data_IF_441739491037
#
_entry.id   IF_441739491037
#
_cell.length_a   1.000
_cell.length_b   1.000
_cell.length_c   1.000
_cell.angle_alpha   90.00
_cell.angle_beta   90.00
_cell.angle_gamma   90.00
#
_symmetry.space_group_name_H-M   'P 1'
#
loop_
_entity.id
_entity.type
_entity.pdbx_description
1 polymer ?
#
# COMPACT_ATOMS: atom_id res chain seq x y z
N UNK A 1 -18.53 35.94 -15.12
CA UNK A 1 -18.14 34.91 -14.46
C UNK A 1 -18.72 33.50 -14.52
N UNK A 2 -18.32 32.50 -15.31
CA UNK A 2 -18.58 31.63 -15.91
C UNK A 2 -18.30 30.63 -14.39
N UNK A 3 -19.47 29.54 -14.43
CA UNK A 3 -19.90 28.69 -13.39
C UNK A 3 -19.03 27.39 -13.48
N UNK A 4 -17.36 26.95 -13.55
CA UNK A 4 -17.11 25.94 -12.94
C UNK A 4 -17.58 25.11 -12.06
N UNK A 5 -18.90 24.43 -12.90
CA UNK A 5 -19.09 23.57 -12.17
C UNK A 5 -18.48 21.87 -12.91
N UNK A 6 -17.39 21.90 -11.98
CA UNK A 6 -16.20 20.81 -12.13
C UNK A 6 -17.35 19.82 -12.05
N UNK A 7 -17.90 18.88 -12.72
CA UNK A 7 -18.43 17.39 -13.08
C UNK A 7 -17.77 16.59 -11.35
N UNK A 8 -17.86 16.80 -10.50
CA UNK A 8 -17.79 15.93 -9.38
C UNK A 8 -17.93 14.81 -9.05
N UNK A 9 -17.17 14.09 -10.10
CA UNK A 9 -17.10 12.75 -10.01
C UNK A 9 -17.86 11.97 -8.87
N UNK A 10 -19.03 11.45 -8.55
CA UNK A 10 -19.86 10.76 -7.43
C UNK A 10 -19.39 9.01 -7.48
N UNK A 11 -18.45 9.24 -6.54
CA UNK A 11 -17.52 7.98 -6.30
C UNK A 11 -18.85 7.40 -5.28
N UNK A 12 -19.11 6.47 -5.90
CA UNK A 12 -20.14 5.16 -5.21
C UNK A 12 -19.06 4.04 -4.45
N UNK A 13 -19.60 4.28 -3.15
CA UNK A 13 -18.82 3.38 -2.37
C UNK A 13 -19.72 2.32 -2.00
N UNK A 14 -19.88 0.95 -2.35
CA UNK A 14 -20.86 0.09 -2.27
C UNK A 14 -20.86 -0.79 -0.88
N UNK A 15 -21.30 -0.59 -0.04
CA UNK A 15 -21.33 -0.97 1.19
C UNK A 15 -20.49 -2.50 1.51
N UNK A 16 -20.41 -3.80 0.48
CA UNK A 16 -18.98 -4.71 0.53
C UNK A 16 -17.91 -4.19 0.74
N UNK A 17 -17.42 -3.31 0.08
CA UNK A 17 -16.04 -2.39 -0.34
C UNK A 17 -15.83 -1.84 1.32
N UNK A 18 -17.37 -1.14 1.29
CA UNK A 18 -16.90 0.02 2.57
C UNK A 18 -16.49 -0.61 4.02
N UNK A 19 -16.36 -1.74 4.32
CA UNK A 19 -15.88 -2.85 4.88
C UNK A 19 -14.23 -2.73 5.40
N UNK A 20 -14.02 -2.74 3.88
CA UNK A 20 -12.32 -2.85 3.42
C UNK A 20 -11.78 -4.53 3.94
N UNK A 21 -10.77 -4.12 3.88
CA UNK A 21 -10.07 -5.45 3.40
C UNK A 21 -8.68 -5.04 3.92
N UNK A 22 -8.74 -6.43 5.62
CA UNK A 22 -7.46 -5.95 6.22
C UNK A 22 -6.01 -6.92 5.85
N UNK A 23 -4.82 -6.08 5.18
CA UNK A 23 -3.90 -6.81 5.36
C UNK A 23 -2.67 -6.08 5.92
N UNK A 24 -1.83 -6.60 6.46
CA UNK A 24 -0.28 -6.53 7.13
C UNK A 24 1.05 -6.81 5.83
N UNK A 25 0.97 -6.90 4.67
CA UNK A 25 2.06 -7.07 3.96
C UNK A 25 1.38 -6.34 2.40
N UNK A 26 2.46 -5.49 2.19
CA UNK A 26 2.16 -4.71 0.43
C UNK A 26 3.26 -5.70 -0.31
N UNK A 27 3.05 -6.03 -1.38
CA UNK A 27 3.94 -6.27 -2.78
C UNK A 27 3.73 -5.88 -3.18
N UNK A 28 4.90 -5.08 -4.14
CA UNK A 28 4.74 -4.11 -5.33
C UNK A 28 5.86 -4.74 -6.58
N UNK A 29 4.61 -4.96 -7.94
CA UNK A 29 6.26 -5.33 -8.79
C UNK A 29 5.54 -4.49 -10.00
N UNK A 30 6.17 -4.56 -10.99
CA UNK A 30 6.25 -3.50 -11.89
C UNK A 30 6.55 -3.87 -13.32
N UNK A 31 6.00 -3.76 -14.21
CA UNK A 31 6.89 -3.21 -15.81
C UNK A 31 7.16 -1.57 -16.03
N UNK A 32 7.46 -1.60 -17.33
CA UNK A 32 6.92 -0.48 -18.27
C UNK A 32 6.03 -0.04 -17.77
N UNK A 33 5.00 -0.94 -18.09
CA UNK A 33 3.44 -0.36 -18.62
C UNK A 33 2.66 -0.41 -17.29
N UNK A 34 2.76 -1.56 -16.07
CA UNK A 34 1.80 -1.35 -14.96
C UNK A 34 3.01 -1.64 -13.92
N UNK A 35 2.38 -1.49 -12.40
CA UNK A 35 2.46 -1.41 -11.34
C UNK A 35 1.53 -2.43 -10.83
N UNK A 36 2.01 -3.06 -10.62
CA UNK A 36 0.88 -4.27 -9.35
C UNK A 36 0.97 -4.53 -7.74
N UNK A 37 0.20 -3.82 -7.45
CA UNK A 37 0.06 -3.77 -6.07
C UNK A 37 -0.51 -5.18 -5.02
N UNK A 38 0.15 -6.30 -4.63
CA UNK A 38 -0.69 -6.95 -3.89
C UNK A 38 -0.58 -7.06 -1.96
N UNK A 39 -1.92 -6.34 -2.04
CA UNK A 39 -2.12 -6.64 -0.12
C UNK A 39 -2.21 -8.49 0.36
N UNK A 40 -1.42 -8.23 1.48
CA UNK A 40 -1.63 -9.63 1.69
C UNK A 40 -1.59 -10.00 2.89
N UNK A 41 -2.43 -10.51 3.68
CA UNK A 41 -2.91 -11.41 4.98
C UNK A 41 -2.17 -12.66 5.48
N UNK A 42 -1.22 -12.04 6.07
CA UNK A 42 -0.09 -12.96 7.16
C UNK A 42 -0.17 -12.95 8.45
N UNK A 43 -0.91 -14.47 8.87
CA UNK A 43 -1.39 -14.81 9.90
C UNK A 43 -0.62 -15.71 10.63
N UNK A 44 -0.32 -15.32 11.55
CA UNK A 44 0.59 -16.74 12.62
C UNK A 44 -0.29 -17.85 12.44
N UNK A 45 0.62 -18.84 12.58
CA UNK A 45 0.54 -20.43 12.67
C UNK A 45 -0.54 -21.22 11.41
N UNK A 46 -0.69 -20.36 10.35
CA UNK A 46 -0.67 -20.68 8.74
C UNK A 46 0.28 -20.70 8.01
N UNK A 47 0.60 -21.45 6.95
CA UNK A 47 1.58 -22.27 6.18
C UNK A 47 1.69 -21.25 5.11
N UNK A 48 0.23 -20.22 4.68
CA UNK A 48 0.51 -19.62 3.28
C UNK A 48 0.02 -18.04 3.91
N UNK A 49 0.32 -17.59 3.32
CA UNK A 49 -0.44 -16.20 2.92
C UNK A 49 -1.61 -16.02 2.28
N UNK A 50 -2.36 -15.22 2.24
CA UNK A 50 -3.50 -14.83 0.80
C UNK A 50 -3.38 -14.00 0.20
N UNK A 51 -3.19 -13.49 -0.54
CA UNK A 51 -3.42 -12.20 -1.19
C UNK A 51 -4.97 -11.74 -0.99
N UNK A 52 -4.93 -11.00 -0.36
CA UNK A 52 -6.42 -10.42 -0.07
C UNK A 52 -7.43 -9.41 -0.95
N UNK A 53 -6.24 -8.44 -2.26
CA UNK A 53 -6.43 -7.62 -3.00
C UNK A 53 -5.29 -7.38 -3.84
N UNK A 54 -5.66 -7.04 -4.78
CA UNK A 54 -4.53 -6.85 -5.87
C UNK A 54 -4.89 -5.89 -7.09
N UNK A 55 -4.31 -4.70 -6.76
CA UNK A 55 -4.71 -3.25 -7.87
C UNK A 55 -3.38 -3.52 -8.87
N UNK A 56 -4.05 -3.13 -10.00
CA UNK A 56 -3.11 -3.04 -11.23
C UNK A 56 -3.42 -1.44 -11.02
N UNK A 57 -1.90 -0.71 -11.73
CA UNK A 57 -2.09 0.56 -11.76
C UNK A 57 -0.88 1.04 -13.19
N UNK A 58 -1.30 2.13 -13.84
CA UNK A 58 -0.20 2.94 -14.77
C UNK A 58 0.24 3.28 -14.05
N UNK A 59 2.15 2.92 -14.48
CA UNK A 59 3.40 3.72 -13.49
C UNK A 59 2.42 5.28 -13.27
N UNK A 60 2.10 6.28 -14.25
CA UNK A 60 2.04 7.05 -13.50
C UNK A 60 0.60 7.44 -12.58
N UNK A 61 -0.29 6.91 -12.44
CA UNK A 61 -1.10 6.75 -11.29
C UNK A 61 -0.23 5.93 -10.24
N UNK A 62 0.60 4.94 -10.19
CA UNK A 62 1.04 4.22 -8.79
C UNK A 62 2.28 5.83 -8.36
N UNK A 63 2.72 6.81 -9.35
CA UNK A 63 3.55 7.90 -8.71
C UNK A 63 2.75 8.80 -8.21
N UNK A 64 1.54 8.86 -8.75
CA UNK A 64 0.42 9.77 -7.95
C UNK A 64 -0.03 9.22 -6.64
N UNK A 65 0.03 8.01 -6.60
CA UNK A 65 -0.19 7.21 -5.05
C UNK A 65 0.65 7.48 -3.99
N UNK A 66 1.52 7.52 -4.59
CA UNK A 66 3.42 7.65 -3.22
C UNK A 66 3.00 8.90 -3.11
N UNK A 67 3.10 10.24 -3.91
CA UNK A 67 2.74 11.53 -3.74
C UNK A 67 2.05 11.34 -2.25
N UNK A 68 0.37 11.20 -2.63
CA UNK A 68 -0.66 10.91 -2.06
C UNK A 68 -0.57 10.68 -0.84
N UNK A 69 0.17 9.45 -0.52
CA UNK A 69 0.39 8.36 0.39
C UNK A 69 1.49 9.22 1.32
N UNK A 70 2.53 9.51 0.65
CA UNK A 70 3.88 10.56 1.46
C UNK A 70 2.79 11.82 2.58
N UNK A 71 2.53 12.36 1.37
CA UNK A 71 1.59 13.47 2.15
C UNK A 71 0.61 13.38 3.27
N UNK A 72 -0.11 12.41 3.33
CA UNK A 72 -1.28 11.88 4.26
C UNK A 72 -0.41 11.16 5.50
N UNK A 73 0.45 10.75 5.51
CA UNK A 73 1.26 9.69 6.51
C UNK A 73 1.96 11.26 7.07
N UNK A 74 2.83 12.03 6.60
CA UNK A 74 3.40 13.74 7.27
C UNK A 74 1.81 13.52 8.17
N UNK A 75 1.12 14.11 7.26
CA UNK A 75 0.18 14.63 8.47
C UNK A 75 -0.58 14.20 9.44
N UNK A 76 -0.60 13.19 9.24
CA UNK A 76 -0.49 11.52 10.08
C UNK A 76 0.01 12.05 11.53
N UNK A 77 1.15 11.91 11.00
CA UNK A 77 2.64 11.92 12.08
C UNK A 77 2.74 13.24 12.48
N UNK A 78 1.92 14.48 11.86
CA UNK A 78 2.34 15.56 12.88
C UNK A 78 0.83 15.44 13.68
N UNK A 79 -0.01 15.08 13.50
CA UNK A 79 -1.53 15.27 14.22
C UNK A 79 -1.22 14.06 15.36
N UNK A 80 -0.87 12.73 14.75
CA UNK A 80 -0.83 11.47 16.60
C UNK A 80 0.66 10.97 16.26
N UNK A 81 1.51 11.64 16.45
CA UNK A 81 2.75 11.55 16.53
C UNK A 81 3.70 10.39 15.13
N UNK A 82 4.92 10.58 15.55
CA UNK A 82 5.62 9.62 14.03
C UNK A 82 5.23 8.07 14.37
N UNK A 83 5.25 7.54 13.06
CA UNK A 83 4.99 6.04 12.82
C UNK A 83 6.32 5.58 13.17
N UNK A 84 6.13 4.77 14.70
CA UNK A 84 7.70 4.01 15.03
C UNK A 84 7.71 2.57 14.11
N UNK A 85 9.11 2.98 13.07
CA UNK A 85 8.91 1.52 12.30
C UNK A 85 10.04 0.55 13.67
N UNK A 86 9.45 -0.84 13.41
CA UNK A 86 10.37 -1.72 13.90
C UNK A 86 11.68 -1.57 13.85
N UNK A 87 12.05 -1.11 12.21
CA UNK A 87 13.70 -1.49 12.07
C UNK A 87 14.20 -0.18 12.62
N UNK A 88 13.79 0.76 13.42
CA UNK A 88 14.53 2.09 13.91
C UNK A 88 14.99 1.51 15.32
N UNK A 89 14.77 0.43 15.52
CA UNK A 89 15.18 -0.16 16.73
C UNK A 89 16.44 -1.15 16.69
N UNK A 90 16.46 -1.65 15.76
CA UNK A 90 17.94 -2.51 15.31
C UNK A 90 19.19 -1.82 15.13
N UNK A 91 20.18 -1.07 15.88
CA UNK A 91 21.24 -0.93 15.98
C UNK A 91 21.58 -2.08 17.31
N UNK A 92 21.51 -3.46 17.06
CA UNK A 92 22.46 -4.14 17.91
C UNK A 92 21.77 -5.65 18.16
N UNK A 93 20.76 -5.92 16.94
CA UNK A 93 20.25 -7.66 17.13
C UNK A 93 19.44 -8.00 16.13
N UNK A 94 19.87 -8.93 15.25
CA UNK A 94 18.80 -9.75 14.45
C UNK A 94 17.77 -9.78 14.23
N UNK A 95 17.28 -9.19 13.33
CA UNK A 95 15.73 -9.03 13.00
C UNK A 95 15.62 -10.03 11.90
N UNK A 96 14.37 -10.84 12.38
CA UNK A 96 14.17 -11.83 11.05
C UNK A 96 13.31 -11.02 9.80
N UNK A 97 14.09 -10.51 8.93
CA UNK A 97 13.54 -10.72 7.57
C UNK A 97 13.57 -11.81 6.71
N UNK A 98 12.37 -12.19 6.22
CA UNK A 98 11.88 -12.92 5.17
C UNK A 98 13.13 -12.45 4.16
N UNK A 99 13.91 -13.51 3.37
CA UNK A 99 14.36 -13.09 2.41
C UNK A 99 13.78 -12.17 1.26
N UNK A 100 13.47 -11.83 1.04
CA UNK A 100 12.97 -10.95 0.16
C UNK A 100 13.73 -11.06 -1.91
N UNK A 101 15.03 -11.90 -1.52
CA UNK A 101 15.88 -12.26 -2.14
C UNK A 101 15.36 -13.05 -3.19
N UNK A 102 14.53 -13.95 -2.77
CA UNK A 102 14.00 -14.82 -3.57
C UNK A 102 12.33 -14.66 -4.09
N UNK A 103 11.97 -13.64 -4.30
CA UNK A 103 10.88 -12.93 -5.18
C UNK A 103 11.38 -11.89 -6.31
N UNK A 104 12.34 -12.64 -7.14
CA UNK A 104 12.70 -11.90 -7.97
C UNK A 104 11.78 -12.27 -9.55
N UNK A 105 10.63 -11.57 -9.70
CA UNK A 105 9.98 -10.92 -10.16
C UNK A 105 10.44 -10.92 -11.70
N UNK A 106 10.75 -12.02 -12.29
CA UNK A 106 11.32 -11.96 -13.65
C UNK A 106 10.35 -10.33 -14.45
N UNK A 107 11.02 -9.69 -15.22
CA UNK A 107 10.27 -8.85 -16.17
C UNK A 107 8.90 -8.25 -16.11
#
# INVERSE_FOLDING_TARGET
>A
MENENKNQLQIELKEEVAQGTYANLAIITHSSSEFILDFVRVMPGLPKAGVQSRIVMTPEHAKRLMFALQDNVTKYEQNFGQIRMPEQQAQGGKTFAPPLSDFKGEA
#
